data_IF_811768931236
#
_entry.id   IF_811768931236
#
_cell.length_a   1.000
_cell.length_b   1.000
_cell.length_c   1.000
_cell.angle_alpha   90.00
_cell.angle_beta   90.00
_cell.angle_gamma   90.00
#
_symmetry.space_group_name_H-M   'P 1'
#
loop_
_entity.id
_entity.type
_entity.pdbx_description
1 polymer ?
#
# COMPACT_ATOMS: atom_id res chain seq x y z
N UNK A 1 -6.83 4.35 17.00
CA UNK A 1 -7.49 4.36 16.29
C UNK A 1 -9.13 4.48 16.55
N UNK A 2 -9.41 5.91 15.77
CA UNK A 2 -11.20 6.12 16.18
C UNK A 2 -11.97 5.42 15.89
N UNK A 3 -12.80 4.97 16.56
CA UNK A 3 -13.87 4.03 16.50
C UNK A 3 -14.63 4.05 15.26
N UNK A 4 -15.14 5.38 14.30
CA UNK A 4 -15.90 4.93 12.93
C UNK A 4 -14.91 5.02 11.89
N UNK A 5 -13.25 4.97 11.88
CA UNK A 5 -12.44 4.39 11.32
C UNK A 5 -12.23 2.72 11.32
N UNK A 6 -12.52 2.49 12.49
CA UNK A 6 -12.30 0.90 12.91
C UNK A 6 -13.28 0.17 12.08
N UNK A 7 -14.79 0.82 12.39
CA UNK A 7 -15.79 0.19 11.52
C UNK A 7 -15.86 0.47 10.22
N UNK A 8 -15.32 1.57 9.76
CA UNK A 8 -14.80 1.97 7.98
C UNK A 8 -14.01 0.56 7.40
N UNK A 9 -13.07 0.04 8.48
CA UNK A 9 -12.08 -0.92 8.01
C UNK A 9 -12.95 -2.11 8.17
N UNK A 10 -13.69 -2.94 9.25
CA UNK A 10 -13.87 -3.60 9.49
C UNK A 10 -15.26 -3.70 8.31
N UNK A 11 -15.73 -2.86 7.95
CA UNK A 11 -16.94 -3.11 6.70
C UNK A 11 -16.36 -3.37 5.59
N UNK A 12 -15.25 -2.72 5.19
CA UNK A 12 -14.24 -3.14 3.84
C UNK A 12 -13.63 -4.33 3.46
N UNK A 13 -12.87 -4.70 4.56
CA UNK A 13 -12.57 -6.08 4.87
C UNK A 13 -13.47 -7.26 5.36
N UNK A 14 -14.73 -6.58 5.34
CA UNK A 14 -15.34 -8.30 5.87
C UNK A 14 -15.19 -8.93 6.70
N UNK A 15 -14.44 -8.52 7.82
CA UNK A 15 -14.28 -9.07 8.89
C UNK A 15 -13.81 -8.16 10.72
N UNK A 16 -13.76 -8.52 11.40
CA UNK A 16 -13.33 -7.60 12.77
C UNK A 16 -12.02 -7.96 12.73
N UNK A 17 -11.57 -6.70 13.43
CA UNK A 17 -10.36 -6.32 13.54
C UNK A 17 -9.94 -7.18 15.25
N UNK A 18 -9.34 -7.84 15.04
CA UNK A 18 -8.82 -8.52 16.71
C UNK A 18 -6.91 -7.80 16.70
N UNK A 19 -6.40 -7.13 16.36
CA UNK A 19 -5.25 -6.92 16.59
C UNK A 19 -4.68 -5.48 15.84
N UNK A 20 -4.44 -4.02 16.77
CA UNK A 20 -3.78 -3.15 15.74
C UNK A 20 -2.37 -3.32 16.32
N UNK A 21 -1.12 -3.59 15.16
CA UNK A 21 0.42 -3.59 15.42
C UNK A 21 1.02 -2.06 14.64
N UNK A 22 1.50 -1.36 15.07
CA UNK A 22 2.15 0.07 14.64
C UNK A 22 3.21 -0.38 13.63
N UNK A 23 3.21 -0.47 12.71
CA UNK A 23 4.45 -0.10 11.69
C UNK A 23 5.83 1.10 11.97
N UNK A 24 6.54 0.65 11.93
CA UNK A 24 8.12 1.61 12.24
C UNK A 24 8.29 2.01 10.87
N UNK A 25 8.54 3.31 10.65
CA UNK A 25 9.47 3.66 8.97
C UNK A 25 8.13 4.93 8.21
N UNK A 26 7.15 5.03 8.72
CA UNK A 26 6.42 6.24 8.01
C UNK A 26 6.90 7.34 8.89
N UNK A 27 7.26 8.12 8.16
CA UNK A 27 7.36 9.77 8.21
C UNK A 27 6.32 10.58 8.24
N UNK A 28 4.97 9.65 7.24
CA UNK A 28 4.07 10.92 7.23
C UNK A 28 2.34 10.13 7.63
N UNK A 29 2.05 10.10 8.62
CA UNK A 29 0.84 10.09 9.06
C UNK A 29 1.06 8.06 10.05
N UNK A 30 -0.22 7.70 10.28
CA UNK A 30 0.14 6.71 11.23
C UNK A 30 -0.18 5.21 10.28
N UNK A 31 0.77 4.44 10.25
CA UNK A 31 0.91 2.87 10.02
C UNK A 31 0.60 2.32 10.53
N UNK A 32 -0.70 1.00 10.18
CA UNK A 32 -0.42 0.20 10.97
C UNK A 32 -0.98 -1.04 10.30
N UNK A 33 -0.29 -1.98 10.89
CA UNK A 33 -1.12 -3.62 10.90
C UNK A 33 -1.82 -4.00 11.29
N UNK A 34 -3.13 -4.59 10.32
CA UNK A 34 -4.63 -4.58 10.73
C UNK A 34 -4.59 -5.97 10.73
N UNK A 35 -4.71 -6.90 11.96
CA UNK A 35 -4.83 -8.31 11.72
C UNK A 35 -6.34 -8.49 12.10
N UNK A 36 -6.97 -9.34 11.12
CA UNK A 36 -8.67 -10.10 11.14
C UNK A 36 -9.38 -11.03 11.66
N UNK A 37 -10.15 -11.02 11.73
CA UNK A 37 -11.15 -12.56 12.53
C UNK A 37 -10.73 -13.59 11.73
N UNK A 38 -10.82 -13.32 10.58
CA UNK A 38 -10.67 -14.44 9.27
C UNK A 38 -9.03 -14.87 9.05
N UNK A 39 -8.40 -14.58 9.72
CA UNK A 39 -6.63 -14.64 9.94
C UNK A 39 -6.06 -14.07 8.69
N UNK A 40 -6.88 -12.80 7.91
CA UNK A 40 -6.05 -11.98 6.55
C UNK A 40 -5.16 -10.70 7.62
N UNK A 41 -4.25 -10.13 7.24
CA UNK A 41 -3.68 -9.18 7.07
C UNK A 41 -3.95 -7.92 6.16
N UNK A 42 -3.70 -6.68 6.87
CA UNK A 42 -3.92 -5.54 6.34
C UNK A 42 -2.89 -4.22 6.55
N UNK A 43 -2.43 -3.56 5.84
CA UNK A 43 -1.63 -2.40 5.77
C UNK A 43 -2.94 -1.38 6.43
N UNK A 44 -3.27 -0.38 6.87
CA UNK A 44 -3.93 0.83 6.95
C UNK A 44 -2.90 1.74 7.12
N UNK A 45 -3.21 2.79 6.32
CA UNK A 45 -2.64 3.96 6.55
C UNK A 45 -3.68 4.96 6.74
N UNK A 46 -2.96 5.95 7.70
CA UNK A 46 -4.49 7.45 8.36
C UNK A 46 -3.81 8.65 7.83
N UNK A 47 -4.32 9.43 7.48
CA UNK A 47 -4.05 10.70 7.13
C UNK A 47 -5.18 11.54 7.26
N UNK A 48 -4.92 12.71 6.73
CA UNK A 48 -5.45 13.98 6.84
C UNK A 48 -5.94 14.53 5.39
N UNK A 49 -7.18 15.06 5.70
CA UNK A 49 -7.62 15.60 3.71
C UNK A 49 -6.34 16.51 3.24
N UNK A 50 -5.83 16.33 2.35
CA UNK A 50 -4.44 16.57 1.70
C UNK A 50 -3.15 15.93 2.02
N UNK A 51 -3.49 14.65 2.26
CA UNK A 51 -2.42 14.08 2.81
C UNK A 51 -1.46 13.11 1.64
N UNK A 52 -2.34 13.06 0.11
CA UNK A 52 -1.77 12.69 -0.56
C UNK A 52 -2.15 11.18 -0.52
N UNK A 53 -2.63 10.07 0.33
CA UNK A 53 -3.14 8.97 0.17
C UNK A 53 -3.74 8.48 -1.06
N UNK A 54 -4.85 9.38 -1.04
CA UNK A 54 -5.95 8.61 -2.35
C UNK A 54 -4.81 8.35 -3.83
N UNK A 55 -4.12 9.33 -3.82
CA UNK A 55 -2.82 9.57 -4.60
C UNK A 55 -1.74 8.15 -4.93
N UNK A 56 -1.34 8.06 -3.78
CA UNK A 56 -0.42 6.67 -3.19
C UNK A 56 -1.65 5.38 -3.67
N UNK A 57 -2.77 5.05 -3.33
CA UNK A 57 -3.77 4.51 -3.73
C UNK A 57 -3.62 4.05 -5.45
N UNK A 58 -3.80 5.14 -6.08
CA UNK A 58 -4.11 5.10 -7.52
C UNK A 58 -2.79 5.08 -7.80
N UNK A 59 -1.29 5.18 -7.82
CA UNK A 59 -0.15 4.68 -8.23
C UNK A 59 0.00 3.56 -7.84
N UNK A 60 -0.17 2.88 -6.73
CA UNK A 60 -0.05 1.78 -6.49
C UNK A 60 -1.11 0.75 -7.50
N UNK A 61 -2.47 1.03 -7.96
CA UNK A 61 -3.08 0.23 -8.49
C UNK A 61 -3.05 0.60 -9.93
N UNK A 62 -2.28 1.75 -10.55
CA UNK A 62 -1.21 1.66 -11.92
C UNK A 62 -0.61 0.25 -12.16
N UNK A 63 0.17 0.35 -10.78
CA UNK A 63 1.43 -0.61 -10.44
C UNK A 63 1.11 -2.04 -10.85
N UNK A 64 -0.32 -2.90 -10.52
CA UNK A 64 -0.77 -3.75 -10.11
C UNK A 64 -1.26 -4.06 -11.57
N UNK A 65 -2.03 -3.10 -12.30
CA UNK A 65 -2.96 -3.42 -13.05
C UNK A 65 -1.81 -3.18 -14.69
N UNK A 66 -0.69 -2.63 -14.85
CA UNK A 66 0.01 -2.56 -15.57
C UNK A 66 1.13 -2.66 -15.43
N UNK A 67 1.59 -3.43 -14.36
CA UNK A 67 3.18 -3.99 -14.59
C UNK A 67 2.92 -5.26 -13.76
N UNK A 68 4.30 -6.20 -13.59
CA UNK A 68 4.50 -7.60 -13.01
C UNK A 68 4.81 -7.28 -11.57
N UNK A 69 5.13 -6.11 -11.47
CA UNK A 69 5.53 -5.47 -9.59
C UNK A 69 5.25 -5.97 -9.06
N UNK A 70 5.58 -6.98 -7.97
CA UNK A 70 4.43 -7.57 -6.73
C UNK A 70 4.45 -5.88 -6.04
N UNK A 71 3.37 -5.81 -5.82
CA UNK A 71 2.92 -4.75 -4.83
C UNK A 71 1.81 -4.81 -3.75
N UNK A 72 1.36 -3.99 -2.74
CA UNK A 72 0.04 -4.52 -2.00
C UNK A 72 -0.68 -4.02 -3.00
N UNK A 73 -1.93 -5.18 -3.07
CA UNK A 73 -3.32 -4.37 -3.86
C UNK A 73 -4.21 -3.60 -2.41
N UNK A 74 -4.67 -2.55 -3.36
CA UNK A 74 -5.54 -1.59 -2.37
C UNK A 74 -7.39 -2.26 -2.31
N UNK A 75 -7.50 -2.09 -1.08
CA UNK A 75 -8.56 -2.28 -0.60
C UNK A 75 -9.78 -1.04 -1.07
N UNK A 76 -9.16 0.35 -0.73
CA UNK A 76 -9.49 1.41 -0.14
C UNK A 76 -8.43 2.58 -0.35
N UNK A 77 -8.71 3.41 -0.91
CA UNK A 77 -8.16 4.64 -1.23
C UNK A 77 -8.79 6.03 -1.14
N UNK A 78 -8.45 6.79 0.12
CA UNK A 78 -9.01 8.05 -0.17
C UNK A 78 -7.86 8.78 1.28
N UNK A 79 -8.08 10.62 0.44
CA UNK A 79 -7.11 11.10 1.34
C UNK A 79 -6.99 10.53 3.17
N UNK A 80 -7.67 10.19 3.77
CA UNK A 80 -8.03 9.85 5.53
C UNK A 80 -7.82 8.34 5.45
N UNK A 81 -7.70 7.70 4.66
CA UNK A 81 -7.60 5.52 4.60
C UNK A 81 -7.03 5.44 3.29
N UNK A 82 -5.63 4.94 3.40
CA UNK A 82 -5.64 3.47 2.68
C UNK A 82 -5.08 2.66 2.99
N UNK A 83 -6.11 2.13 3.02
CA UNK A 83 -6.23 -0.19 3.13
C UNK A 83 -5.60 -0.91 2.17
N UNK A 84 -4.69 -1.75 2.62
CA UNK A 84 -3.91 -2.22 1.23
C UNK A 84 -3.93 -3.45 2.10
N UNK A 85 -3.37 -4.91 1.24
CA UNK A 85 -2.60 -6.55 1.75
C UNK A 85 -1.73 -5.85 2.32
N UNK A 86 -1.10 -6.60 3.44
CA UNK A 86 0.66 -6.80 4.56
C UNK A 86 0.96 -7.90 3.29
N UNK A 87 2.23 -7.29 3.16
CA UNK A 87 3.61 -8.58 2.51
C UNK A 87 4.25 -8.61 3.34
N UNK A 88 4.01 -10.16 3.93
CA UNK A 88 5.22 -10.53 4.56
C UNK A 88 6.66 -10.99 4.52
N UNK A 89 7.23 -10.32 5.33
CA UNK A 89 8.70 -10.79 4.25
C UNK A 89 9.67 -11.03 5.90
N UNK A 90 11.00 -11.88 5.50
CA UNK A 90 11.81 -11.92 6.41
C UNK A 90 12.62 -10.86 6.46
N UNK A 91 12.87 -9.82 5.70
CA UNK A 91 13.55 -8.09 6.26
C UNK A 91 14.65 -8.43 5.64
N UNK A 92 15.52 -9.39 5.25
CA UNK A 92 17.07 -10.14 5.31
C UNK A 92 16.90 -9.58 3.39
N UNK A 93 18.08 -8.86 3.32
CA UNK A 93 18.38 -8.77 1.16
C UNK A 93 19.75 -9.46 1.34
N UNK A 94 19.75 -10.13 0.51
CA UNK A 94 20.96 -11.42 -0.55
C UNK A 94 20.62 -10.90 -1.65
N UNK A 95 21.73 -11.90 -2.29
CA UNK A 95 22.26 -11.23 -3.71
C UNK A 95 21.40 -12.18 -4.15
N UNK A 96 20.68 -13.24 -3.62
CA UNK A 96 19.18 -13.44 -4.79
C UNK A 96 18.60 -12.15 -4.81
N UNK A 97 17.93 -11.73 -3.62
CA UNK A 97 16.94 -10.99 -3.77
C UNK A 97 17.31 -9.64 -4.58
N UNK A 98 18.59 -9.40 -4.34
CA UNK A 98 19.40 -8.29 -5.32
C UNK A 98 18.93 -8.04 -6.58
N UNK A 99 19.17 -9.08 -7.28
CA UNK A 99 19.19 -9.95 -8.64
C UNK A 99 17.68 -10.16 -8.90
N UNK A 100 16.45 -10.81 -8.13
CA UNK A 100 15.26 -10.32 -8.20
C UNK A 100 14.60 -9.10 -8.10
N UNK A 101 15.09 -8.02 -7.67
CA UNK A 101 15.10 -6.81 -7.28
C UNK A 101 14.71 -6.05 -9.03
N UNK A 102 16.52 -6.22 -8.97
CA UNK A 102 16.56 -5.61 -10.53
C UNK A 102 16.27 -6.42 -11.70
N UNK A 103 15.97 -7.36 -11.86
CA UNK A 103 15.15 -8.10 -12.79
C UNK A 103 13.53 -7.78 -12.87
N UNK A 104 13.12 -7.15 -11.57
CA UNK A 104 12.00 -6.63 -11.46
C UNK A 104 11.90 -5.01 -11.47
N UNK A 105 12.99 -4.07 -11.34
CA UNK A 105 12.80 -2.92 -12.03
C UNK A 105 13.65 -2.51 -13.91
N UNK A 106 14.27 -3.65 -14.00
CA UNK A 106 14.40 -3.74 -15.12
C UNK A 106 12.90 -3.93 -16.18
N UNK A 107 12.13 -4.99 -15.81
CA UNK A 107 10.99 -5.10 -16.29
C UNK A 107 9.94 -4.30 -16.67
N UNK A 108 9.92 -3.15 -14.80
CA UNK A 108 9.17 -2.38 -15.02
C UNK A 108 9.43 -0.76 -15.74
N UNK A 109 10.66 -0.98 -16.21
CA UNK A 109 10.97 0.03 -17.15
C UNK A 109 11.19 -0.21 -18.91
N UNK A 110 10.83 -1.45 -19.24
CA UNK A 110 10.61 -1.93 -20.35
C UNK A 110 8.98 -1.32 -20.44
N UNK A 111 8.18 -1.04 -19.66
CA UNK A 111 6.69 -0.34 -19.74
C UNK A 111 6.96 1.18 -20.52
N UNK A 112 6.20 1.37 -21.33
CA UNK A 112 6.11 2.84 -21.73
C UNK A 112 4.75 3.06 -21.70
N UNK A 113 4.45 4.44 -22.15
CA UNK A 113 3.36 5.03 -22.64
C UNK A 113 3.59 6.08 -23.36
N UNK A 114 2.44 6.94 -23.95
CA UNK A 114 2.56 8.14 -24.73
C UNK A 114 3.38 9.12 -24.76
N UNK A 115 3.42 9.36 -22.99
CA UNK A 115 3.98 10.78 -22.70
C UNK A 115 4.77 10.15 -21.33
N UNK A 116 5.04 11.28 -20.83
CA UNK A 116 6.12 10.81 -19.87
C UNK A 116 5.30 10.96 -18.13
N UNK A 117 5.27 10.84 -16.98
CA UNK A 117 5.06 10.72 -16.04
C UNK A 117 3.07 10.00 -15.87
N UNK A 118 2.69 10.45 -15.29
CA UNK A 118 1.52 9.51 -14.99
C UNK A 118 0.31 10.67 -15.41
N UNK A 119 -1.27 10.65 -15.67
CA UNK A 119 -1.96 11.47 -16.16
C UNK A 119 -2.52 12.95 -15.01
N UNK A 120 -1.58 12.66 -14.07
CA UNK A 120 -2.14 13.33 -12.68
C UNK A 120 -0.79 14.13 -12.42
N UNK A 121 -1.13 14.83 -11.60
CA UNK A 121 0.55 15.44 -10.15
C UNK A 121 0.67 14.54 -9.41
N UNK A 122 1.87 14.49 -8.81
CA UNK A 122 2.32 13.76 -8.20
C UNK A 122 3.31 14.39 -6.98
N UNK A 123 3.88 14.18 -5.91
CA UNK A 123 4.44 14.27 -5.01
C UNK A 123 5.78 13.67 -5.43
N UNK A 124 6.63 14.12 -5.31
CA UNK A 124 8.20 13.44 -5.12
C UNK A 124 8.31 13.05 -3.61
N UNK A 125 8.57 12.38 -2.71
CA UNK A 125 8.30 11.38 -1.91
C UNK A 125 10.19 10.79 -1.14
#
# INVERSE_FOLDING_TARGET
MQDHLRETIEKIAGAGITNLTALSGGCVGDVCKVSLSNRDNLVAKVGEVGSGLALEGLMLQYLTDHSALPVPSVLHGDDTLLLMTFIDGTGNINANAEIHAADLVAALHEISAKTYGFDYDTVIG
#
